data_IF_519635257932
#
_entry.id   IF_519635257932
#
_cell.length_a   1.000
_cell.length_b   1.000
_cell.length_c   1.000
_cell.angle_alpha   90.00
_cell.angle_beta   90.00
_cell.angle_gamma   90.00
#
_symmetry.space_group_name_H-M   'P 1'
#
loop_
_entity.id
_entity.type
_entity.pdbx_description
1 polymer ?
#
# COMPACT_ATOMS: atom_id res chain seq x y z
N UNK A 1 8.13 28.82 -49.60
CA UNK A 1 6.81 27.85 -49.01
C UNK A 1 7.37 27.12 -47.87
N UNK A 2 7.60 27.93 -46.51
CA UNK A 2 8.05 27.52 -45.44
C UNK A 2 6.96 26.38 -44.81
N UNK A 3 7.42 25.23 -44.88
CA UNK A 3 6.06 24.04 -44.13
C UNK A 3 5.71 24.24 -42.22
N UNK A 4 5.48 24.79 -42.15
CA UNK A 4 5.09 24.92 -40.46
C UNK A 4 4.59 23.59 -40.27
N UNK A 5 5.51 23.11 -39.58
CA UNK A 5 5.14 21.62 -38.72
C UNK A 5 4.04 21.98 -37.42
N UNK A 6 2.92 21.23 -37.73
CA UNK A 6 1.98 20.82 -36.66
C UNK A 6 2.42 20.21 -35.80
N UNK A 7 3.07 20.53 -34.53
CA UNK A 7 3.53 19.95 -33.55
C UNK A 7 1.75 19.34 -33.11
N UNK A 8 2.12 17.83 -33.34
CA UNK A 8 0.73 16.93 -32.73
C UNK A 8 0.68 17.43 -31.46
N UNK A 9 -0.03 18.07 -30.86
CA UNK A 9 -0.61 17.90 -29.26
C UNK A 9 -1.35 16.74 -29.12
N UNK A 10 -0.09 15.53 -29.13
CA UNK A 10 -0.29 13.98 -28.23
C UNK A 10 -0.82 14.20 -26.78
N UNK A 11 -1.81 14.87 -26.48
CA UNK A 11 -2.49 15.08 -25.05
C UNK A 11 -3.22 13.85 -24.94
N UNK A 12 -2.97 12.40 -25.22
CA UNK A 12 -4.11 11.30 -24.52
C UNK A 12 -3.90 11.24 -23.50
N UNK A 13 -4.46 12.67 -22.84
CA UNK A 13 -4.92 12.84 -21.36
C UNK A 13 -5.89 11.65 -20.83
N UNK A 14 -5.30 10.21 -19.99
CA UNK A 14 -5.82 9.47 -19.11
C UNK A 14 -6.66 9.72 -18.16
N UNK A 15 -8.59 9.55 -18.21
CA UNK A 15 -9.49 9.89 -17.47
C UNK A 15 -9.60 8.83 -16.45
N UNK A 16 -8.89 9.49 -15.38
CA UNK A 16 -9.05 8.61 -13.96
C UNK A 16 -9.96 9.01 -13.19
N UNK A 17 -10.51 8.10 -12.69
CA UNK A 17 -11.71 8.28 -11.72
C UNK A 17 -12.01 7.12 -10.41
N UNK A 18 -11.77 7.44 -9.17
CA UNK A 18 -11.80 6.78 -8.15
C UNK A 18 -13.54 6.12 -7.76
N UNK A 19 -13.36 5.27 -7.26
CA UNK A 19 -14.71 4.68 -7.02
C UNK A 19 -14.60 3.54 -5.77
N UNK A 20 -15.85 3.26 -4.89
CA UNK A 20 -15.74 2.08 -4.17
C UNK A 20 -16.20 0.96 -4.47
N UNK A 21 -16.05 0.13 -4.73
CA UNK A 21 -15.54 -1.30 -5.23
C UNK A 21 -17.03 -2.24 -4.57
N UNK A 22 -18.14 -1.84 -4.88
CA UNK A 22 -19.25 -2.48 -4.04
C UNK A 22 -19.78 -3.65 -4.64
N UNK A 23 -20.19 -4.91 -3.96
CA UNK A 23 -20.74 -6.04 -4.64
C UNK A 23 -19.73 -7.02 -5.39
N UNK A 24 -20.20 -8.58 -5.39
CA UNK A 24 -19.25 -9.36 -5.93
C UNK A 24 -18.45 -9.32 -7.13
N UNK A 25 -19.68 -8.64 -8.01
CA UNK A 25 -18.66 -8.21 -9.53
C UNK A 25 -17.36 -7.01 -9.01
N UNK A 26 -17.16 -6.11 -8.44
CA UNK A 26 -16.64 -5.64 -8.15
C UNK A 26 -15.49 -5.82 -7.23
N UNK A 27 -15.22 -6.81 -6.57
CA UNK A 27 -14.51 -7.16 -5.38
C UNK A 27 -13.80 -8.22 -6.76
N UNK A 28 -15.00 -9.03 -7.60
CA UNK A 28 -13.54 -9.86 -8.67
C UNK A 28 -12.84 -9.41 -9.46
N UNK A 29 -12.91 -8.35 -9.89
CA UNK A 29 -12.48 -6.88 -10.48
C UNK A 29 -11.09 -6.99 -9.86
N UNK A 30 -11.50 -6.45 -8.31
CA UNK A 30 -10.26 -6.07 -7.68
C UNK A 30 -9.36 -7.18 -7.68
N UNK A 31 -9.87 -8.45 -7.28
CA UNK A 31 -8.93 -9.74 -6.96
C UNK A 31 -8.17 -10.15 -8.06
N UNK A 32 -8.99 -9.81 -9.61
CA UNK A 32 -8.42 -9.97 -10.40
C UNK A 32 -7.02 -8.86 -10.98
N UNK A 33 -7.48 -8.06 -10.78
CA UNK A 33 -6.13 -7.32 -10.88
C UNK A 33 -4.86 -7.37 -9.98
N UNK A 34 -5.34 -7.48 -8.76
CA UNK A 34 -4.16 -8.15 -7.86
C UNK A 34 -3.54 -9.62 -7.73
N UNK A 35 -4.22 -9.97 -8.57
CA UNK A 35 -3.62 -11.53 -9.06
C UNK A 35 -2.89 -11.17 -10.68
N UNK A 36 -3.54 -10.24 -11.16
CA UNK A 36 -2.40 -9.91 -12.45
C UNK A 36 -1.15 -9.46 -11.90
N UNK A 37 -1.28 -8.33 -10.98
CA UNK A 37 -0.03 -7.30 -10.91
C UNK A 37 1.02 -8.62 -9.94
N UNK A 38 0.33 -8.95 -8.96
CA UNK A 38 1.30 -9.80 -8.10
C UNK A 38 1.82 -11.16 -8.30
N UNK A 39 1.33 -11.80 -9.23
CA UNK A 39 1.79 -13.00 -10.01
C UNK A 39 2.67 -12.41 -10.85
N UNK A 40 2.73 -11.56 -11.57
CA UNK A 40 3.71 -11.07 -12.91
C UNK A 40 5.00 -10.44 -12.07
N UNK A 41 4.79 -9.73 -10.77
CA UNK A 41 5.60 -9.04 -10.39
C UNK A 41 6.86 -9.51 -9.05
N UNK A 42 6.27 -10.63 -8.38
CA UNK A 42 6.28 -11.28 -7.48
C UNK A 42 6.45 -12.96 -7.83
N UNK A 43 6.22 -13.23 -8.41
CA UNK A 43 6.25 -15.05 -8.59
C UNK A 43 4.98 -15.24 -7.54
N UNK A 44 4.49 -14.76 -6.84
CA UNK A 44 4.11 -14.43 -5.52
C UNK A 44 2.44 -16.25 -5.62
N UNK A 45 2.61 -16.97 -4.70
CA UNK A 45 1.97 -17.79 -4.62
C UNK A 45 0.11 -17.12 -4.13
N UNK A 46 -0.37 -17.06 -4.91
CA UNK A 46 -1.74 -16.29 -4.37
C UNK A 46 -2.84 -17.67 -4.54
N UNK A 47 -3.93 -17.58 -3.28
CA UNK A 47 -4.92 -18.15 -3.13
C UNK A 47 -5.74 -17.63 -3.89
N UNK A 48 -6.46 -18.64 -4.65
CA UNK A 48 -7.48 -18.53 -5.80
C UNK A 48 -6.79 -18.50 -7.29
N UNK A 49 -5.81 -18.55 -7.20
CA UNK A 49 -4.78 -18.42 -8.61
C UNK A 49 -5.42 -19.38 -9.51
N UNK A 50 -6.10 -20.39 -9.46
CA UNK A 50 -6.53 -21.42 -10.40
C UNK A 50 -7.37 -20.88 -10.82
N UNK A 51 -8.07 -19.56 -10.22
CA UNK A 51 -9.47 -18.66 -10.82
C UNK A 51 -9.00 -17.61 -11.55
N UNK A 52 -7.28 -17.18 -11.61
CA UNK A 52 -7.38 -16.02 -12.07
C UNK A 52 -7.26 -15.00 -10.93
N UNK A 53 -7.17 -15.66 -9.68
CA UNK A 53 -7.69 -13.90 -8.95
C UNK A 53 -6.64 -14.67 -7.28
N UNK A 54 -6.85 -13.04 -6.60
CA UNK A 54 -5.78 -12.96 -5.60
C UNK A 54 -7.23 -12.90 -4.45
N UNK A 55 -7.75 -13.35 -3.43
CA UNK A 55 -8.57 -13.92 -2.46
C UNK A 55 -8.22 -14.14 -1.26
N UNK A 56 -8.92 -14.03 -0.23
CA UNK A 56 -8.76 -14.34 1.16
C UNK A 56 -10.02 -14.01 1.48
N UNK A 57 -9.91 -14.22 3.26
CA UNK A 57 -10.82 -14.66 3.98
C UNK A 57 -11.62 -13.14 4.58
N UNK A 58 -10.38 -12.11 4.16
CA UNK A 58 -10.36 -10.78 4.74
C UNK A 58 -11.71 -10.05 3.89
N UNK A 59 -11.74 -10.24 2.41
CA UNK A 59 -12.14 -9.75 1.27
C UNK A 59 -13.38 -9.29 1.72
N UNK A 60 -14.37 -10.04 2.22
CA UNK A 60 -15.67 -9.78 2.99
C UNK A 60 -15.65 -9.06 3.87
N UNK A 61 -15.12 -8.74 5.00
CA UNK A 61 -15.30 -7.87 5.95
C UNK A 61 -14.36 -6.14 5.62
N UNK A 62 -13.90 -6.43 4.14
CA UNK A 62 -12.74 -5.25 4.17
C UNK A 62 -14.41 -4.23 2.89
N UNK A 63 -13.62 -2.89 2.81
CA UNK A 63 -14.26 -2.04 1.64
C UNK A 63 -13.33 -2.08 1.29
N UNK A 64 -13.25 -1.93 -0.38
CA UNK A 64 -12.32 -1.65 -1.21
C UNK A 64 -12.93 -0.52 -1.86
N UNK A 65 -11.52 0.21 -2.43
CA UNK A 65 -11.12 1.32 -3.28
C UNK A 65 -10.40 0.89 -4.23
N UNK A 66 -10.69 1.74 -6.13
CA UNK A 66 -10.18 1.65 -6.72
C UNK A 66 -9.93 2.62 -7.90
N UNK A 67 -9.43 2.67 -8.64
CA UNK A 67 -9.02 3.22 -9.99
C UNK A 67 -9.55 3.08 -11.21
N UNK A 68 -10.33 3.61 -11.90
CA UNK A 68 -11.10 3.14 -13.01
C UNK A 68 -10.39 4.37 -14.33
N UNK A 69 -10.09 3.84 -15.09
CA UNK A 69 -9.60 4.24 -16.61
C UNK A 69 -10.97 4.52 -17.32
N UNK A 70 -11.98 5.75 -17.30
CA UNK A 70 -13.18 5.50 -18.13
C UNK A 70 -12.56 5.61 -19.50
N UNK A 71 -12.07 5.35 -20.00
CA UNK A 71 -11.52 5.06 -21.67
C UNK A 71 -11.83 3.75 -21.38
N UNK A 72 -10.73 2.93 -21.08
CA UNK A 72 -10.65 1.29 -21.46
C UNK A 72 -12.11 1.05 -20.23
N UNK A 73 -12.44 1.52 -19.85
CA UNK A 73 -13.75 0.90 -18.34
C UNK A 73 -12.78 -0.42 -17.46
N UNK A 74 -11.24 -0.49 -17.48
CA UNK A 74 -10.87 -1.17 -16.41
C UNK A 74 -10.38 -0.47 -15.38
N UNK A 75 -10.68 -1.24 -14.28
CA UNK A 75 -9.84 -1.23 -13.18
C UNK A 75 -8.38 -0.97 -13.16
N UNK A 76 -7.61 -0.13 -12.44
CA UNK A 76 -6.01 0.08 -12.91
C UNK A 76 -5.10 -0.05 -11.74
N UNK A 77 -5.86 0.50 -10.40
CA UNK A 77 -5.61 0.74 -8.87
C UNK A 77 -6.43 -0.18 -8.12
N UNK A 78 -5.98 -0.61 -7.22
CA UNK A 78 -7.05 -0.75 -5.94
C UNK A 78 -6.01 -0.91 -4.27
N UNK A 79 -7.00 -0.87 -2.99
CA UNK A 79 -6.34 -1.01 -2.38
C UNK A 79 -7.64 -1.63 -1.18
N UNK A 80 -7.12 -2.73 -0.31
CA UNK A 80 -8.15 -3.10 0.48
C UNK A 80 -8.11 -2.20 1.91
N UNK A 81 -9.18 -2.15 2.91
CA UNK A 81 -9.19 -1.30 3.95
C UNK A 81 -10.67 -1.94 4.86
N UNK A 82 -9.05 -2.47 6.20
CA UNK A 82 -9.42 -2.96 6.72
C UNK A 82 -10.25 -2.29 8.09
N UNK A 83 -11.52 -2.10 8.01
CA UNK A 83 -11.90 -0.90 9.49
C UNK A 83 -11.64 -1.85 11.14
N UNK A 84 -11.45 -0.96 11.90
CA UNK A 84 -11.27 -1.40 13.52
C UNK A 84 -11.97 -2.05 13.74
N UNK A 85 -13.58 -1.96 13.16
CA UNK A 85 -14.58 -2.69 14.33
C UNK A 85 -14.53 -3.77 13.66
N UNK A 86 -14.12 -4.00 12.13
CA UNK A 86 -14.09 -5.15 11.40
C UNK A 86 -13.38 -6.18 11.71
N UNK A 87 -11.99 -5.24 11.78
CA UNK A 87 -10.80 -5.89 12.41
C UNK A 87 -11.19 -6.62 14.14
N UNK A 88 -11.57 -6.03 14.89
CA UNK A 88 -12.14 -6.54 16.11
C UNK A 88 -13.27 -8.15 16.30
N UNK A 89 -14.17 -7.84 15.16
CA UNK A 89 -15.13 -8.50 15.06
C UNK A 89 -14.34 -10.30 14.49
N UNK A 90 -13.24 -9.51 13.61
CA UNK A 90 -12.12 -10.94 13.30
C UNK A 90 -11.33 -11.02 14.51
N UNK A 91 -11.72 -10.47 15.81
CA UNK A 91 -10.34 -10.75 17.03
C UNK A 91 -9.00 -10.28 15.93
N UNK A 92 -8.85 -10.10 14.85
CA UNK A 92 -7.13 -9.29 14.37
C UNK A 92 -7.03 -8.52 13.64
N UNK A 93 -6.22 -7.85 13.15
CA UNK A 93 -5.72 -7.23 12.01
C UNK A 93 -5.36 -8.02 11.03
N UNK A 94 -5.09 -7.60 9.82
CA UNK A 94 -4.40 -8.39 9.29
C UNK A 94 -3.19 -8.71 9.14
N UNK A 95 -2.26 -7.33 9.71
CA UNK A 95 -0.57 -7.31 9.26
C UNK A 95 -0.83 -8.27 10.84
N UNK A 96 -1.53 -8.27 11.48
CA UNK A 96 -1.22 -9.45 12.99
C UNK A 96 -0.80 -10.90 12.54
N UNK A 97 -1.25 -11.03 11.01
CA UNK A 97 -0.72 -12.82 10.41
C UNK A 97 0.77 -12.48 10.68
N UNK A 98 1.43 -11.28 10.24
CA UNK A 98 3.15 -11.43 9.89
C UNK A 98 3.47 -10.86 11.11
N UNK A 99 2.55 -10.04 12.25
CA UNK A 99 3.56 -9.48 13.11
C UNK A 99 3.04 -9.66 14.34
N UNK A 100 3.88 -9.36 15.48
CA UNK A 100 2.86 -9.41 17.03
C UNK A 100 3.04 -7.75 17.01
N UNK A 101 2.24 -7.50 17.05
CA UNK A 101 2.02 -5.77 17.15
C UNK A 101 1.80 -5.12 19.16
N UNK A 102 2.91 -5.20 19.54
CA UNK A 102 2.79 -4.52 20.77
C UNK A 102 2.46 -3.49 20.96
N UNK A 103 1.90 -3.03 21.88
CA UNK A 103 1.79 -1.65 22.54
C UNK A 103 -0.09 -0.93 21.27
N UNK A 104 -0.34 -1.59 20.44
CA UNK A 104 -1.81 -1.54 19.72
C UNK A 104 -2.60 -0.98 20.08
N UNK A 105 -3.26 -2.09 21.10
CA UNK A 105 -4.31 -1.02 21.86
C UNK A 105 -4.06 0.14 22.62
N UNK A 106 -3.08 0.81 23.12
CA UNK A 106 -3.02 2.19 23.38
C UNK A 106 -2.76 3.22 22.49
N UNK A 107 -3.25 2.71 21.18
CA UNK A 107 -3.41 4.07 20.64
C UNK A 107 -4.51 4.29 20.37
N UNK A 108 -5.01 5.79 20.61
CA UNK A 108 -6.25 6.49 20.85
C UNK A 108 -6.79 7.15 19.47
N UNK A 109 -7.69 6.43 19.05
CA UNK A 109 -8.89 6.59 17.97
C UNK A 109 -8.99 5.73 16.87
N UNK A 110 -9.93 5.90 15.52
CA UNK A 110 -10.16 4.60 15.23
C UNK A 110 -9.07 4.53 14.06
N UNK A 111 -8.79 2.87 13.72
CA UNK A 111 -7.95 2.59 12.93
C UNK A 111 -7.79 2.13 11.86
N UNK A 112 -7.74 2.95 10.62
CA UNK A 112 -7.84 1.88 9.18
C UNK A 112 -6.29 1.21 8.51
N UNK A 113 -6.82 0.52 8.47
CA UNK A 113 -5.41 -1.09 7.62
C UNK A 113 -5.49 -1.11 6.44
N UNK A 114 -4.39 -0.61 5.66
CA UNK A 114 -4.48 -1.36 4.33
C UNK A 114 -3.99 -2.44 3.63
N UNK A 115 -4.77 -3.16 3.12
CA UNK A 115 -3.26 -4.23 2.13
C UNK A 115 -3.78 -4.06 1.07
N UNK A 116 -3.06 -5.29 0.26
CA UNK A 116 -3.37 -5.53 -1.27
C UNK A 116 -2.93 -4.41 -2.49
N UNK A 117 -2.42 -2.89 -1.35
CA UNK A 117 -2.61 -1.87 -2.84
C UNK A 117 -1.51 -2.30 -3.80
N UNK A 118 -1.97 -2.30 -4.83
CA UNK A 118 -1.57 -2.28 -6.28
C UNK A 118 -2.17 -1.43 -7.41
N UNK A 119 -0.90 -1.56 -8.17
CA UNK A 119 -1.17 -0.42 -9.44
C UNK A 119 -1.10 -1.11 -10.63
N UNK A 120 -1.60 -1.51 -11.80
CA UNK A 120 -1.21 -1.76 -13.27
C UNK A 120 0.13 -1.24 -13.62
N UNK A 121 0.95 -1.92 -14.15
CA UNK A 121 2.59 -1.34 -14.34
C UNK A 121 2.38 0.14 -15.41
N UNK A 122 1.08 -0.25 -16.58
CA UNK A 122 0.68 1.11 -17.15
C UNK A 122 0.66 2.25 -17.12
N UNK A 123 0.18 1.81 -14.99
CA UNK A 123 -0.52 3.20 -14.69
C UNK A 123 0.20 3.54 -13.39
N UNK A 124 1.38 3.18 -13.22
CA UNK A 124 2.48 3.27 -12.29
C UNK A 124 3.17 5.06 -12.55
N UNK A 125 2.14 6.03 -12.09
CA UNK A 125 2.68 7.34 -12.30
C UNK A 125 1.72 8.21 -11.04
N UNK A 126 2.31 9.30 -11.05
CA UNK A 126 1.76 9.93 -10.03
C UNK A 126 0.28 10.60 -10.03
N UNK A 127 -0.29 10.70 -11.09
CA UNK A 127 -1.66 10.73 -11.03
C UNK A 127 -2.90 9.77 -10.53
N UNK A 128 -2.41 8.38 -10.69
CA UNK A 128 -2.87 7.45 -10.35
C UNK A 128 -2.61 7.24 -9.01
N UNK A 129 -1.85 7.89 -8.21
CA UNK A 129 -2.02 7.13 -6.65
C UNK A 129 -2.62 8.80 -6.52
N UNK A 130 -2.23 9.38 -6.76
CA UNK A 130 -3.36 10.69 -6.01
C UNK A 130 -4.39 10.63 -6.39
N UNK A 131 -5.69 10.11 -7.50
CA UNK A 131 -6.74 10.05 -7.56
C UNK A 131 -7.15 8.91 -6.46
N UNK A 132 -6.62 7.62 -6.56
CA UNK A 132 -5.98 6.57 -5.54
C UNK A 132 -6.41 6.73 -3.69
N UNK A 133 -5.73 8.07 -3.35
CA UNK A 133 -5.18 8.86 -2.37
C UNK A 133 -6.41 9.84 -2.12
N UNK A 134 -6.90 10.46 -3.24
CA UNK A 134 -8.11 11.25 -2.64
C UNK A 134 -9.28 10.48 -2.33
N UNK A 135 -9.76 9.60 -2.80
CA UNK A 135 -10.88 8.80 -2.57
C UNK A 135 -10.55 7.56 -0.37
N UNK A 136 -9.53 7.12 -0.74
CA UNK A 136 -8.83 7.02 0.85
C UNK A 136 -8.88 8.23 1.17
N UNK A 137 -8.73 9.23 1.07
CA UNK A 137 -9.09 10.75 2.56
C UNK A 137 -10.81 10.71 2.61
N UNK A 138 -11.13 10.76 1.14
CA UNK A 138 -12.55 10.77 1.72
C UNK A 138 -13.05 9.51 2.72
N UNK A 139 -12.45 8.41 2.52
CA UNK A 139 -12.54 7.66 3.71
C UNK A 139 -12.40 7.68 4.97
N UNK A 140 -11.08 7.99 5.03
CA UNK A 140 -10.09 8.37 6.22
C UNK A 140 -11.58 9.84 7.26
N UNK A 141 -12.10 10.67 5.99
CA UNK A 141 -12.73 11.80 6.67
C UNK A 141 -14.51 11.19 7.19
N UNK A 142 -14.76 10.65 6.35
CA UNK A 142 -15.97 9.23 6.74
C UNK A 142 -16.06 8.93 8.36
N UNK A 143 -14.61 8.09 8.39
CA UNK A 143 -14.36 7.52 9.69
C UNK A 143 -13.89 7.79 10.68
N UNK A 144 -13.76 9.09 10.53
CA UNK A 144 -13.06 9.65 11.51
C UNK A 144 -11.40 8.77 11.90
N UNK A 145 -10.88 8.39 11.22
CA UNK A 145 -9.84 7.44 11.61
C UNK A 145 -8.90 8.36 11.61
N UNK A 146 -7.71 8.29 13.33
CA UNK A 146 -6.71 8.94 13.50
C UNK A 146 -5.48 8.17 13.24
N UNK A 147 -5.53 6.79 12.78
CA UNK A 147 -4.41 6.07 12.19
C UNK A 147 -4.76 5.16 10.91
N UNK A 148 -3.54 5.59 10.43
CA UNK A 148 -3.66 4.62 8.70
C UNK A 148 -2.26 3.38 9.18
N UNK A 149 -2.43 2.01 9.01
CA UNK A 149 -1.63 1.29 9.11
C UNK A 149 -1.48 0.00 8.16
N UNK A 150 -0.16 -0.86 7.94
CA UNK A 150 -0.10 -1.84 6.95
C UNK A 150 1.12 -2.18 6.69
N UNK A 151 1.77 -3.16 5.60
CA UNK A 151 2.42 -3.41 5.13
C UNK A 151 3.28 -2.97 4.01
N UNK A 152 4.36 -2.13 3.97
CA UNK A 152 4.74 -1.75 2.41
C UNK A 152 5.80 -2.76 2.13
N UNK A 153 5.94 -3.42 1.01
CA UNK A 153 6.92 -4.44 0.91
C UNK A 153 8.02 -4.20 0.23
N UNK A 154 8.99 -4.37 -0.04
CA UNK A 154 10.10 -4.75 -0.23
C UNK A 154 10.84 -6.16 -1.23
N UNK A 155 10.78 -5.38 -2.72
CA UNK A 155 11.43 -7.10 -3.43
C UNK A 155 12.76 -7.60 -2.67
N UNK A 156 12.78 -9.10 -2.55
CA UNK A 156 13.70 -9.92 -2.45
C UNK A 156 14.53 -10.49 -3.15
N UNK A 157 14.24 -10.34 -4.89
CA UNK A 157 14.67 -11.24 -5.81
C UNK A 157 16.49 -11.00 -5.60
N UNK A 158 16.75 -10.14 -4.91
CA UNK A 158 18.52 -9.55 -5.08
C UNK A 158 18.72 -10.09 -3.83
N UNK A 159 18.34 -11.69 -2.82
CA UNK A 159 18.55 -12.14 -1.77
C UNK A 159 18.61 -11.26 -0.39
N UNK A 160 17.67 -10.20 -0.47
CA UNK A 160 17.27 -9.74 0.17
C UNK A 160 18.61 -8.18 0.70
N UNK A 161 19.19 -7.74 -0.17
CA UNK A 161 20.12 -6.74 -0.29
C UNK A 161 19.83 -5.76 -0.18
N UNK A 162 18.87 -5.28 -0.96
CA UNK A 162 18.04 -4.23 -0.76
C UNK A 162 16.94 -3.84 0.12
N UNK A 163 16.36 -4.84 0.74
CA UNK A 163 15.88 -5.20 1.80
C UNK A 163 16.40 -4.20 3.09
N UNK A 164 17.69 -5.08 3.31
CA UNK A 164 18.81 -4.62 3.99
C UNK A 164 19.20 -3.42 4.03
N UNK A 165 19.23 -2.62 2.93
CA UNK A 165 20.21 -1.67 2.60
C UNK A 165 18.63 0.03 3.08
N UNK A 166 17.87 -0.56 2.91
CA UNK A 166 16.72 0.25 2.59
C UNK A 166 16.07 0.46 4.07
N UNK A 167 16.48 -0.60 5.25
CA UNK A 167 16.03 -0.86 6.66
C UNK A 167 16.78 0.01 7.23
N UNK A 168 18.31 -0.31 6.89
CA UNK A 168 19.77 0.72 7.70
C UNK A 168 18.97 1.97 7.30
N UNK A 169 18.39 2.79 6.39
CA UNK A 169 17.90 4.38 6.35
C UNK A 169 16.92 4.60 6.91
N UNK A 170 15.74 3.27 6.77
CA UNK A 170 14.48 3.74 7.92
C UNK A 170 14.96 3.55 9.18
N UNK A 171 15.51 3.09 9.81
CA UNK A 171 15.89 2.67 11.40
C UNK A 171 16.21 4.43 11.81
N UNK A 172 17.52 4.97 10.86
CA UNK A 172 17.81 6.19 11.17
C UNK A 172 16.98 7.21 10.92
N UNK A 173 16.14 7.35 10.12
CA UNK A 173 14.96 8.40 9.91
C UNK A 173 13.34 8.67 10.30
N UNK A 174 13.24 7.11 10.35
CA UNK A 174 11.75 7.12 10.07
C UNK A 174 10.83 5.82 11.05
N UNK A 175 12.01 5.37 12.09
CA UNK A 175 11.31 5.01 13.65
C UNK A 175 9.77 5.52 14.30
N UNK A 176 9.01 4.60 14.18
CA UNK A 176 7.80 5.42 14.85
C UNK A 176 8.54 5.64 16.83
N UNK A 177 8.16 6.52 16.92
CA UNK A 177 8.17 7.39 18.41
C UNK A 177 6.81 7.12 19.16
N UNK A 178 5.66 6.40 18.21
CA UNK A 178 4.53 5.70 19.09
C UNK A 178 4.76 4.56 20.04
N UNK A 179 4.62 3.96 21.66
CA UNK A 179 4.97 2.75 22.16
C UNK A 179 4.30 1.63 21.19
N UNK A 180 4.23 1.27 19.73
CA UNK A 180 3.71 0.47 19.54
C UNK A 180 5.27 -0.16 18.77
N UNK A 181 5.11 -1.62 18.66
CA UNK A 181 6.26 -2.07 17.98
C UNK A 181 6.05 -3.23 17.54
N UNK A 182 6.02 -3.40 15.81
CA UNK A 182 5.81 -4.89 15.26
C UNK A 182 7.09 -5.57 15.14
N UNK A 183 6.91 -6.45 15.79
CA UNK A 183 7.84 -7.74 15.80
C UNK A 183 7.61 -8.58 15.06
N UNK A 184 8.17 -9.20 14.13
CA UNK A 184 8.41 -9.91 12.62
C UNK A 184 7.94 -11.45 13.54
N UNK A 185 7.59 -12.14 13.25
CA UNK A 185 7.03 -13.87 13.55
C UNK A 185 7.64 -14.66 12.73
N UNK A 186 8.52 -13.83 11.49
CA UNK A 186 9.23 -14.26 10.39
C UNK A 186 10.65 -12.98 9.78
N UNK A 187 11.79 -12.54 11.18
CA UNK A 187 12.60 -11.75 10.69
C UNK A 187 13.57 -12.28 9.34
N UNK A 188 13.78 -11.64 8.80
CA UNK A 188 14.87 -11.51 7.52
C UNK A 188 15.97 -12.56 8.31
N UNK A 189 16.71 -13.06 7.12
CA UNK A 189 18.01 -14.17 7.55
C UNK A 189 19.04 -12.59 7.74
N UNK A 190 19.80 -12.92 8.41
CA UNK A 190 20.79 -12.01 8.70
C UNK A 190 21.79 -11.98 7.52
N UNK A 191 21.99 -10.65 6.97
CA UNK A 191 22.88 -10.37 5.34
C UNK A 191 23.50 -9.50 6.04
N UNK A 192 25.20 -9.59 6.05
CA UNK A 192 26.30 -8.16 5.92
C UNK A 192 26.28 -7.83 4.69
N UNK A 193 25.97 -6.39 5.12
CA UNK A 193 25.95 -5.72 3.99
C UNK A 193 27.15 -4.85 3.74
N UNK A 194 28.41 -4.40 2.74
CA UNK A 194 29.03 -3.26 3.08
C UNK A 194 28.34 -1.92 3.30
N UNK A 195 28.79 -0.85 3.65
CA UNK A 195 28.11 0.42 4.19
C UNK A 195 27.71 1.37 2.72
N UNK A 196 28.06 1.29 1.80
CA UNK A 196 27.99 1.83 0.71
C UNK A 196 26.95 0.71 -0.81
N UNK A 197 26.52 0.15 -0.15
CA UNK A 197 25.40 -0.35 -0.89
C UNK A 197 23.91 0.74 -1.21
N UNK A 198 23.91 1.14 -2.36
CA UNK A 198 22.84 2.02 -3.44
C UNK A 198 21.68 1.31 -3.42
N UNK A 199 20.56 1.57 -2.40
CA UNK A 199 19.25 0.77 -2.62
C UNK A 199 18.44 1.78 -3.17
N UNK A 200 17.66 1.20 -3.85
CA UNK A 200 16.21 2.97 -4.39
C UNK A 200 14.85 1.56 -3.68
N UNK A 201 14.33 2.91 -2.45
CA UNK A 201 13.13 2.36 -2.24
C UNK A 201 11.99 2.10 -2.79
N UNK A 202 11.41 1.29 -3.31
CA UNK A 202 10.06 1.32 -3.90
C UNK A 202 8.75 1.98 -3.92
N UNK A 203 8.33 2.43 -4.94
CA UNK A 203 7.93 3.72 -5.45
C UNK A 203 6.51 4.05 -4.04
N UNK A 204 5.77 2.73 -3.25
CA UNK A 204 5.22 3.32 -2.64
C UNK A 204 5.60 3.07 -0.91
N UNK A 205 6.20 2.47 -0.70
CA UNK A 205 7.41 2.56 0.53
C UNK A 205 7.42 4.79 0.71
N UNK A 206 8.44 4.97 -0.63
CA UNK A 206 8.60 6.30 -0.31
C UNK A 206 7.65 7.54 -0.77
N UNK A 207 6.31 6.85 -1.20
CA UNK A 207 5.37 7.47 -0.90
C UNK A 207 4.95 7.40 0.43
N UNK A 208 4.42 6.57 1.14
CA UNK A 208 3.72 6.78 2.57
C UNK A 208 5.51 7.40 3.72
N UNK A 209 6.63 6.99 3.42
CA UNK A 209 7.27 8.10 3.85
C UNK A 209 7.69 9.78 3.95
N UNK A 210 7.25 9.84 2.57
CA UNK A 210 6.56 11.22 1.82
C UNK A 210 5.32 11.72 2.81
N UNK A 211 4.50 10.87 3.87
CA UNK A 211 3.33 11.41 4.03
C UNK A 211 3.55 11.35 5.32
N UNK A 212 4.79 10.67 6.08
CA UNK A 212 5.19 11.12 7.62
C UNK A 212 5.18 10.09 8.52
N UNK A 213 5.01 8.78 7.47
CA UNK A 213 4.63 7.67 8.06
C UNK A 213 5.68 7.09 8.51
N UNK A 214 5.18 6.08 9.55
CA UNK A 214 6.59 5.83 10.29
C UNK A 214 6.88 3.80 10.37
N UNK A 215 7.83 3.59 10.25
CA UNK A 215 8.04 2.14 10.83
C UNK A 215 8.47 1.69 12.05
N UNK A 216 7.35 0.48 12.19
CA UNK A 216 7.58 0.31 13.88
C UNK A 216 7.87 -0.92 14.08
N UNK A 217 8.90 -1.39 13.80
CA UNK A 217 10.02 -2.67 13.89
C UNK A 217 10.99 -3.41 12.69
N UNK A 218 11.48 -4.00 12.49
CA UNK A 218 12.02 -4.95 11.67
C UNK A 218 11.20 -5.68 10.88
N UNK A 219 11.57 -5.86 9.44
CA UNK A 219 10.45 -5.88 8.49
C UNK A 219 10.21 -7.76 8.48
N UNK A 220 9.05 -8.53 8.28
CA UNK A 220 8.71 -10.10 8.11
C UNK A 220 9.26 -10.60 6.33
N UNK A 221 9.76 -11.50 6.69
CA UNK A 221 9.60 -12.20 5.64
C UNK A 221 8.70 -12.97 5.06
N UNK A 222 7.82 -12.46 3.60
CA UNK A 222 6.76 -13.04 3.42
C UNK A 222 7.62 -13.97 1.76
N UNK A 223 7.59 -15.43 2.04
CA UNK A 223 7.62 -16.23 0.94
C UNK A 223 7.29 -16.81 0.24
N UNK A 224 5.35 -15.89 0.19
CA UNK A 224 4.47 -16.60 -0.72
C UNK A 224 4.74 -15.33 -1.52
N UNK A 225 4.90 -14.16 -1.40
CA UNK A 225 4.58 -13.23 -2.23
C UNK A 225 6.79 -12.68 -2.43
N UNK A 226 7.65 -13.43 -2.10
CA UNK A 226 9.48 -13.05 -1.99
C UNK A 226 9.74 -11.57 -1.66
N UNK A 227 9.00 -11.23 -0.71
CA UNK A 227 9.15 -9.95 -0.25
C UNK A 227 9.47 -9.61 1.25
N UNK A 228 9.97 -8.24 1.67
CA UNK A 228 10.20 -8.17 2.67
C UNK A 228 9.36 -6.75 3.57
N UNK A 229 8.03 -7.15 3.75
CA UNK A 229 7.24 -6.63 4.29
C UNK A 229 7.49 -5.68 5.78
N UNK A 230 7.35 -4.35 5.60
CA UNK A 230 8.27 -3.37 6.80
C UNK A 230 6.85 -3.07 7.02
N UNK A 231 6.04 -3.13 8.22
CA UNK A 231 5.06 -2.59 8.86
C UNK A 231 5.24 -1.22 9.32
N UNK A 232 4.24 -0.27 8.83
CA UNK A 232 4.09 1.09 8.66
C UNK A 232 2.95 1.79 9.57
N UNK A 233 3.05 2.59 10.35
CA UNK A 233 2.11 3.60 11.12
C UNK A 233 2.31 5.04 10.18
N UNK A 234 0.88 5.38 10.25
CA UNK A 234 0.65 6.45 9.98
C UNK A 234 -0.19 8.02 10.82
N UNK A 235 0.05 8.69 11.43
CA UNK A 235 -0.72 9.44 12.56
C UNK A 235 -1.03 10.31 11.34
N UNK A 236 -2.52 10.37 11.53
CA UNK A 236 -3.32 11.83 10.91
C UNK A 236 -3.06 13.15 10.85
N UNK A 237 -3.04 12.93 12.01
CA UNK A 237 -2.58 14.57 12.39
C UNK A 237 -0.88 15.11 12.13
N UNK A 238 -0.13 13.69 12.10
CA UNK A 238 1.48 14.13 11.37
C UNK A 238 1.73 13.93 9.72
N UNK A 239 0.29 14.23 9.51
CA UNK A 239 0.12 13.98 7.68
C UNK A 239 1.25 15.09 7.57
N UNK A 240 2.15 15.09 6.62
CA UNK A 240 2.72 16.39 5.85
C UNK A 240 2.37 17.24 5.09
N UNK A 241 2.23 18.83 5.42
CA UNK A 241 1.07 19.23 4.75
C UNK A 241 1.52 19.69 3.63
N UNK A 242 2.27 19.62 2.82
CA UNK A 242 2.41 19.30 1.77
C UNK A 242 1.60 18.31 0.92
N UNK A 243 1.33 17.02 1.62
CA UNK A 243 0.39 15.78 1.07
C UNK A 243 -0.87 15.90 1.30
N UNK A 244 -1.22 16.66 2.44
CA UNK A 244 -1.80 16.78 3.20
C UNK A 244 -3.31 17.28 2.28
N UNK A 245 -2.85 17.95 1.66
CA UNK A 245 -3.98 18.73 0.08
C UNK A 245 -4.88 17.47 -0.35
N UNK A 246 -4.18 16.35 -0.54
CA UNK A 246 -4.72 14.69 -0.77
C UNK A 246 -6.26 14.30 0.24
N UNK A 247 -5.78 14.93 1.51
CA UNK A 247 -6.01 14.42 2.73
C UNK A 247 -7.44 15.73 3.73
N UNK A 248 -7.05 16.64 3.04
CA UNK A 248 -7.95 17.56 3.11
C UNK A 248 -9.74 17.73 2.71
N UNK A 249 -10.45 16.72 2.74
CA UNK A 249 -11.75 17.14 2.66
C UNK A 249 -11.87 18.63 3.95
N UNK A 250 -13.06 19.35 3.20
CA UNK A 250 -13.57 20.56 4.35
C UNK A 250 -13.54 20.31 5.51
N UNK A 251 -12.77 21.30 6.10
CA UNK A 251 -12.70 21.72 7.45
C UNK A 251 -13.32 22.76 7.48
#
# INVERSE_FOLDING_TARGET
>A
MTRIARSGDNSTERRLQAERLVGPTALQEAQALRFSVFSGEFKAKLKGAELGLDMDDYDIHCRHIGVRDLRSGRLVATTRLLDHQAANSLGRFYSEEEFSLHGLGGLQGPILELGRTCVDPAYRNGGTIAVLWAELAEVLNEGRYSYLMGCASIPMQDGGVQAHAIMQRLRERYLCTEHLRAEPKKPLPNLALPGNVIAEMPPLLKAYMRLGAKICGEPCWDEDFQVADVFILLKRDELCPRYARHFKAAV
#
